data_IF_169489292500
#
_entry.id   IF_169489292500
#
_cell.length_a   1.000
_cell.length_b   1.000
_cell.length_c   1.000
_cell.angle_alpha   90.00
_cell.angle_beta   90.00
_cell.angle_gamma   90.00
#
_symmetry.space_group_name_H-M   'P 1'
#
loop_
_entity.id
_entity.type
_entity.pdbx_description
1 polymer ?
#
# COMPACT_ATOMS: atom_id res chain seq x y z
N UNK A 1 4.85 29.41 8.70
CA UNK A 1 5.31 28.29 8.12
C UNK A 1 5.59 27.41 9.42
N UNK A 2 5.88 26.64 9.76
CA UNK A 2 6.21 25.56 10.89
C UNK A 2 7.56 25.00 10.33
N UNK A 3 8.18 25.42 11.63
CA UNK A 3 10.14 25.14 11.67
C UNK A 3 10.31 23.62 11.37
N UNK A 4 8.79 23.08 11.73
CA UNK A 4 9.08 21.23 11.05
C UNK A 4 9.62 20.24 11.99
N UNK A 5 9.70 20.82 12.89
CA UNK A 5 9.57 19.77 14.81
C UNK A 5 8.98 18.87 15.03
N UNK A 6 9.19 18.11 15.04
CA UNK A 6 8.01 16.65 15.81
C UNK A 6 8.80 16.07 16.58
N UNK A 7 8.07 16.14 18.09
CA UNK A 7 8.27 15.05 19.16
C UNK A 7 6.97 14.15 19.76
N UNK A 8 7.18 13.15 19.17
CA UNK A 8 6.52 11.82 19.25
C UNK A 8 6.86 11.08 20.98
N UNK A 9 6.01 11.11 21.37
CA UNK A 9 6.07 10.39 22.59
C UNK A 9 5.58 8.74 22.26
N UNK A 10 6.43 7.35 22.54
CA UNK A 10 6.03 6.38 22.33
C UNK A 10 6.28 5.37 23.89
N UNK A 11 5.55 4.69 23.68
CA UNK A 11 5.64 3.48 24.70
C UNK A 11 7.03 2.94 24.78
N UNK A 12 7.79 2.34 25.97
CA UNK A 12 8.95 1.52 25.82
C UNK A 12 9.00 0.27 24.42
N UNK A 13 7.48 -0.51 24.50
CA UNK A 13 7.67 -1.18 23.31
C UNK A 13 7.88 -0.78 22.02
N UNK A 14 7.23 0.39 21.52
CA UNK A 14 6.99 1.10 20.29
C UNK A 14 8.46 1.13 19.90
N UNK A 15 8.73 2.08 20.80
CA UNK A 15 10.39 2.86 20.98
C UNK A 15 11.07 1.64 21.08
N UNK A 16 11.38 0.65 21.91
CA UNK A 16 12.17 -0.58 21.51
C UNK A 16 12.01 -0.93 19.55
N UNK A 17 10.87 -0.94 19.39
CA UNK A 17 10.54 -1.85 18.07
C UNK A 17 11.53 -0.76 17.17
N UNK A 18 11.32 0.57 16.90
CA UNK A 18 11.56 1.17 16.23
C UNK A 18 12.93 1.43 15.98
N UNK A 19 14.10 1.44 17.17
CA UNK A 19 14.97 1.19 17.33
C UNK A 19 15.45 -0.17 16.98
N UNK A 20 15.10 -1.10 17.25
CA UNK A 20 15.74 -2.67 16.50
C UNK A 20 15.66 -2.61 15.24
N UNK A 21 14.57 -1.95 14.46
CA UNK A 21 14.17 -2.19 12.91
C UNK A 21 15.25 -0.96 12.64
N UNK A 22 15.22 0.28 12.83
CA UNK A 22 16.71 1.59 12.30
C UNK A 22 17.67 0.49 12.89
N UNK A 23 18.58 -0.21 13.57
CA UNK A 23 19.15 -0.90 13.35
C UNK A 23 19.66 -2.06 13.17
N UNK A 24 18.56 -2.72 12.20
CA UNK A 24 18.28 -3.73 11.32
C UNK A 24 18.75 -3.17 9.90
N UNK A 25 18.49 -2.00 9.80
CA UNK A 25 18.41 -1.24 8.52
C UNK A 25 20.02 -0.51 8.28
N UNK A 26 20.52 -0.31 9.23
CA UNK A 26 21.53 0.41 9.48
C UNK A 26 21.91 1.69 9.11
N UNK A 27 20.54 2.34 9.82
CA UNK A 27 19.91 3.42 10.13
C UNK A 27 19.43 4.29 11.03
N UNK A 28 19.81 5.81 11.64
CA UNK A 28 19.43 6.38 12.77
C UNK A 28 18.04 6.29 12.75
N UNK A 29 17.66 6.14 13.81
CA UNK A 29 16.58 6.34 14.89
C UNK A 29 15.31 6.86 14.13
N UNK A 30 16.01 8.28 13.80
CA UNK A 30 15.32 10.11 13.08
C UNK A 30 14.95 9.46 11.77
N UNK A 31 15.98 8.97 10.99
CA UNK A 31 16.01 8.78 9.75
C UNK A 31 14.90 8.06 9.56
N UNK A 32 15.03 7.09 10.63
CA UNK A 32 14.05 6.04 9.89
C UNK A 32 12.61 6.04 10.00
N UNK A 33 12.76 6.92 10.93
CA UNK A 33 11.10 7.54 11.43
C UNK A 33 10.68 8.65 10.73
N UNK A 34 11.46 9.30 10.06
CA UNK A 34 10.90 10.23 9.41
C UNK A 34 10.23 9.75 7.96
N UNK A 35 11.25 8.59 7.53
CA UNK A 35 10.72 7.99 6.28
C UNK A 35 9.69 6.69 6.68
N UNK A 36 9.20 6.45 7.62
CA UNK A 36 7.87 5.76 7.77
C UNK A 36 7.08 6.95 8.01
N UNK A 37 6.93 8.11 8.52
CA UNK A 37 6.10 9.49 8.45
C UNK A 37 5.64 9.63 6.70
N UNK A 38 6.72 9.83 6.52
CA UNK A 38 6.29 10.46 4.98
C UNK A 38 5.55 9.37 4.05
N UNK A 39 6.18 8.24 4.07
CA UNK A 39 5.54 6.87 3.40
C UNK A 39 4.27 6.86 3.86
N UNK A 40 3.78 7.44 5.34
CA UNK A 40 2.41 6.89 5.77
C UNK A 40 1.34 8.10 5.48
N UNK A 41 2.21 9.47 5.19
CA UNK A 41 2.01 10.32 4.55
C UNK A 41 1.53 10.23 2.90
N UNK A 42 2.48 9.69 2.86
CA UNK A 42 2.64 9.68 1.32
C UNK A 42 1.88 9.26 -0.06
N UNK A 43 0.52 8.77 0.82
CA UNK A 43 -1.11 8.92 0.54
C UNK A 43 -1.01 8.11 -0.77
N UNK A 44 0.28 7.18 -1.33
CA UNK A 44 0.12 6.47 -2.66
C UNK A 44 -0.76 5.12 -2.58
N UNK A 45 -1.96 5.49 -2.64
CA UNK A 45 -2.82 4.67 -3.74
C UNK A 45 -3.25 3.44 -3.50
N UNK A 46 -2.30 2.44 -2.96
CA UNK A 46 -2.68 1.34 -2.39
C UNK A 46 -2.99 1.14 -1.10
N UNK A 47 -3.61 1.28 0.13
CA UNK A 47 -4.66 0.96 0.80
C UNK A 47 -6.24 1.57 0.23
N UNK A 48 -6.09 2.97 -0.60
CA UNK A 48 -7.71 2.89 -0.98
C UNK A 48 -8.27 2.15 -1.68
N UNK A 49 -7.41 1.76 -2.75
CA UNK A 49 -7.51 0.38 -3.31
C UNK A 49 -8.14 -0.54 -3.22
N UNK A 50 -7.01 -1.22 -2.42
CA UNK A 50 -7.33 -2.46 -1.59
C UNK A 50 -8.50 -2.22 -0.45
N UNK A 51 -8.82 -1.14 -0.04
CA UNK A 51 -10.26 -1.09 1.14
C UNK A 51 -11.30 -1.08 -0.20
N UNK A 52 -11.32 -0.25 -1.21
CA UNK A 52 -12.44 -0.27 -2.37
C UNK A 52 -12.32 -2.06 -2.59
N UNK A 53 -11.61 -2.28 -2.67
CA UNK A 53 -11.46 -4.23 -3.13
C UNK A 53 -11.84 -5.35 -2.49
N UNK A 54 -11.71 -4.89 -0.89
CA UNK A 54 -11.99 -5.64 0.51
C UNK A 54 -13.60 -4.85 0.22
N UNK A 55 -14.16 -3.98 0.19
CA UNK A 55 -15.53 -4.04 0.36
C UNK A 55 -16.59 -4.14 -0.90
N UNK A 56 -15.81 -4.07 -1.92
CA UNK A 56 -16.80 -5.14 -2.95
C UNK A 56 -16.62 -6.51 -3.18
N UNK A 57 -15.65 -6.96 -2.56
CA UNK A 57 -15.80 -8.39 -1.85
C UNK A 57 -16.61 -8.55 -0.66
N UNK A 58 -16.85 -8.16 0.15
CA UNK A 58 -17.33 -8.12 1.46
C UNK A 58 -19.29 -7.85 0.40
N UNK A 59 -19.56 -7.11 -0.47
CA UNK A 59 -20.62 -7.07 -1.12
C UNK A 59 -21.32 -7.64 -2.00
N UNK A 60 -20.62 -8.54 -3.02
CA UNK A 60 -20.35 -9.41 -3.78
C UNK A 60 -20.08 -10.82 -3.73
N UNK A 61 -19.59 -11.07 -2.56
CA UNK A 61 -18.57 -12.23 -2.09
C UNK A 61 -17.76 -12.51 -3.46
N UNK A 62 -16.91 -11.88 -4.13
CA UNK A 62 -16.46 -12.23 -5.52
C UNK A 62 -15.32 -12.33 -5.67
N UNK A 63 -14.38 -12.66 -6.10
CA UNK A 63 -12.71 -12.27 -6.09
C UNK A 63 -12.46 -13.16 -7.28
N UNK A 64 -11.43 -12.40 -7.68
CA UNK A 64 -10.74 -12.98 -9.01
C UNK A 64 -9.44 -13.27 -8.80
N UNK A 65 -8.42 -14.21 -9.21
CA UNK A 65 -7.28 -14.77 -9.67
C UNK A 65 -6.99 -13.81 -11.02
N UNK A 66 -5.62 -13.72 -10.95
CA UNK A 66 -4.89 -12.64 -12.00
C UNK A 66 -5.02 -13.79 -13.04
N UNK A 67 -4.92 -14.85 -13.02
CA UNK A 67 -5.37 -15.95 -14.22
C UNK A 67 -6.55 -15.57 -15.01
N UNK A 68 -7.58 -15.81 -13.95
CA UNK A 68 -9.12 -15.51 -14.00
C UNK A 68 -9.40 -13.88 -15.04
N UNK A 69 -8.72 -13.09 -14.31
CA UNK A 69 -8.68 -11.63 -14.68
C UNK A 69 -8.12 -11.39 -16.27
N UNK A 70 -7.38 -11.93 -16.43
CA UNK A 70 -6.04 -12.00 -17.63
C UNK A 70 -7.24 -12.46 -18.71
N UNK A 71 -7.67 -13.84 -18.55
CA UNK A 71 -8.71 -14.33 -19.29
C UNK A 71 -9.80 -13.87 -19.55
N UNK A 72 -10.32 -13.45 -18.86
CA UNK A 72 -11.42 -12.40 -19.00
C UNK A 72 -11.08 -11.25 -19.36
N UNK A 73 -10.01 -10.42 -19.39
CA UNK A 73 -9.63 -9.21 -19.83
C UNK A 73 -9.46 -9.72 -21.73
N UNK A 74 -8.66 -10.82 -22.07
CA UNK A 74 -8.39 -11.32 -23.18
C UNK A 74 -9.98 -11.77 -23.66
N UNK A 75 -10.60 -12.05 -23.39
CA UNK A 75 -11.80 -12.52 -24.33
C UNK A 75 -12.98 -11.03 -24.41
N UNK A 76 -12.71 -10.13 -23.54
CA UNK A 76 -13.66 -8.87 -23.39
C UNK A 76 -12.26 -8.04 -24.93
N UNK A 77 -10.81 -8.25 -24.84
CA UNK A 77 -10.53 -7.62 -26.13
C UNK A 77 -10.77 -8.57 -27.40
N UNK A 78 -10.78 -9.54 -27.65
CA UNK A 78 -10.92 -10.48 -29.06
C UNK A 78 -12.47 -10.36 -29.58
N UNK A 79 -12.87 -9.97 -28.51
CA UNK A 79 -14.80 -9.49 -28.87
C UNK A 79 -14.55 -7.98 -29.66
N UNK A 80 -13.67 -7.22 -29.16
CA UNK A 80 -13.82 -5.92 -29.48
C UNK A 80 -13.16 -5.64 -31.14
N UNK A 81 -12.13 -6.69 -30.98
CA UNK A 81 -11.68 -6.38 -31.90
C UNK A 81 -12.17 -7.01 -33.29
N UNK A 82 -12.12 -6.04 -33.99
CA UNK A 82 -12.64 -6.96 -35.84
C UNK A 82 -11.90 -7.90 -36.22
N UNK A 83 -12.35 -8.77 -36.76
CA UNK A 83 -11.66 -9.97 -37.06
C UNK A 83 -11.41 -9.14 -38.68
N UNK A 84 -10.18 -8.31 -38.98
CA UNK A 84 -9.85 -8.33 -40.44
C UNK A 84 -9.47 -9.53 -41.37
N UNK A 85 -10.72 -9.76 -42.16
CA UNK A 85 -10.90 -11.08 -43.67
C UNK A 85 -9.74 -10.56 -44.38
#
# INVERSE_FOLDING_TARGET
MADGELTLKLDDETARRLKAAADAAGRSVDDYAAELISDGLGGDDDVAEDLRIAEEYDRTGVSYSVEESVAHFRQALLARVPKTS
#
